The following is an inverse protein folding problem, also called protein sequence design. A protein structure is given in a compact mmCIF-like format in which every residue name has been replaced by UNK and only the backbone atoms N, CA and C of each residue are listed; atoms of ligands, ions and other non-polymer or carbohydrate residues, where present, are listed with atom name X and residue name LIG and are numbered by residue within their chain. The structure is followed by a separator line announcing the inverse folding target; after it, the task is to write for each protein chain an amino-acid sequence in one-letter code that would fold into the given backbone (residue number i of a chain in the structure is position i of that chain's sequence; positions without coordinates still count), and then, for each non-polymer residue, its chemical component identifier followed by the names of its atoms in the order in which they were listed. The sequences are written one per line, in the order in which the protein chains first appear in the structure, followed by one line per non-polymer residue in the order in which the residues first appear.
data_IF_704378203908
#
_entry.id   IF_704378203908
#
_cell.length_a   1.000
_cell.length_b   1.000
_cell.length_c   1.000
_cell.angle_alpha   90.00
_cell.angle_beta   90.00
_cell.angle_gamma   90.00
#
_symmetry.space_group_name_H-M   'P 1'
#
loop_
_entity.id
_entity.type
_entity.pdbx_description
1 polymer ?
#
# COMPACT_ATOMS: atom_id res chain seq x y z
N UNK A 1 0.27 -11.68 -2.96
CA UNK A 1 -0.20 -12.44 -1.61
C UNK A 1 -0.87 -11.63 -1.16
N UNK A 2 -2.00 -13.08 -0.64
CA UNK A 2 -3.06 -12.04 0.20
C UNK A 2 -2.70 -11.73 1.37
N UNK A 3 -3.71 -11.24 2.79
CA UNK A 3 -3.48 -11.20 3.82
C UNK A 3 -3.93 -12.25 4.47
N UNK A 4 -3.40 -12.43 5.78
CA UNK A 4 -3.68 -13.39 7.06
C UNK A 4 -5.11 -12.73 7.33
N UNK A 5 -6.03 -13.91 7.93
CA UNK A 5 -6.54 -13.04 8.95
C UNK A 5 -5.86 -12.23 10.03
N UNK A 6 -5.54 -13.02 10.70
CA UNK A 6 -4.47 -11.77 11.83
C UNK A 6 -3.66 -10.91 11.35
N UNK A 7 -3.27 -10.92 10.16
CA UNK A 7 -2.66 -9.37 9.04
C UNK A 7 -3.80 -8.35 9.16
N UNK A 8 -5.53 -8.88 8.56
CA UNK A 8 -6.04 -8.36 9.00
C UNK A 8 -6.92 -7.71 10.23
N UNK A 9 -6.61 -8.20 10.66
CA UNK A 9 -7.25 -7.70 12.41
C UNK A 9 -6.09 -6.89 12.76
N UNK A 10 -4.73 -6.90 12.92
CA UNK A 10 -4.10 -6.30 13.34
C UNK A 10 -4.23 -4.57 12.66
N UNK A 11 -4.16 -4.49 11.33
CA UNK A 11 -5.03 -3.62 10.11
C UNK A 11 -5.98 -2.88 10.25
N UNK A 12 -6.52 -3.30 10.89
CA UNK A 12 -7.87 -2.83 11.52
C UNK A 12 -7.39 -2.17 12.31
N UNK A 13 -7.32 -2.63 13.86
CA UNK A 13 -6.50 -2.01 14.94
C UNK A 13 -5.61 -0.48 14.51
N UNK A 14 -4.57 -0.61 13.53
CA UNK A 14 -3.58 -0.13 14.06
C UNK A 14 -3.80 1.19 12.71
N UNK A 15 -4.22 0.78 11.22
CA UNK A 15 -4.26 1.85 10.07
C UNK A 15 -5.39 2.54 10.47
N UNK A 16 -5.49 3.66 10.85
CA UNK A 16 -6.30 4.84 11.14
C UNK A 16 -5.74 5.96 9.65
N UNK A 17 -6.47 5.61 8.59
CA UNK A 17 -6.90 6.48 7.64
C UNK A 17 -7.71 7.83 7.72
N UNK A 18 -7.09 8.33 8.13
CA UNK A 18 -8.15 10.20 7.78
C UNK A 18 -8.34 10.33 6.99
N UNK A 19 -9.03 11.74 6.81
CA UNK A 19 -9.59 12.60 5.50
C UNK A 19 -8.92 12.21 4.32
N UNK A 20 -9.46 12.13 2.62
CA UNK A 20 -9.01 11.70 1.72
C UNK A 20 -8.39 13.07 0.90
N UNK A 21 -6.32 13.55 1.16
CA UNK A 21 -6.33 13.90 0.98
C UNK A 21 -6.55 14.61 -0.84
N UNK A 22 -7.29 13.46 -2.02
CA UNK A 22 -7.65 14.55 -2.88
C UNK A 22 -9.09 14.83 -3.18
N UNK A 23 -9.82 14.16 -2.35
CA UNK A 23 -11.07 14.55 -2.28
C UNK A 23 -12.00 15.08 -1.44
N UNK A 24 -11.11 15.06 0.05
CA UNK A 24 -11.66 15.31 1.40
C UNK A 24 -12.69 14.47 1.78
N UNK A 25 -12.99 13.22 1.34
CA UNK A 25 -13.78 12.13 1.79
C UNK A 25 -13.29 11.76 3.33
N UNK A 26 -14.21 11.80 3.98
CA UNK A 26 -13.85 11.82 5.83
C UNK A 26 -14.25 9.84 6.22
N UNK A 27 -15.03 9.61 5.64
CA UNK A 27 -15.57 8.06 5.47
C UNK A 27 -14.01 7.16 5.86
N UNK A 28 -14.30 6.06 5.57
CA UNK A 28 -13.64 4.67 6.04
C UNK A 28 -12.73 4.24 4.81
N UNK A 29 -11.93 3.98 4.50
CA UNK A 29 -11.09 3.69 3.19
C UNK A 29 -10.92 2.36 3.18
N UNK A 30 -11.01 1.62 1.69
CA UNK A 30 -11.12 0.11 1.48
C UNK A 30 -9.51 -0.09 1.65
N UNK A 31 -9.28 -1.25 2.70
CA UNK A 31 -8.08 -1.62 2.33
C UNK A 31 -7.78 -3.07 1.43
N UNK A 32 -7.21 -3.03 0.91
CA UNK A 32 -6.28 -3.91 0.10
C UNK A 32 -6.10 -4.95 0.30
N UNK A 33 -6.83 -6.26 -0.09
CA UNK A 33 -7.07 -7.47 0.22
C UNK A 33 -4.90 -8.25 0.17
N UNK A 34 -4.60 -7.67 -0.98
CA UNK A 34 -3.85 -8.23 -1.16
C UNK A 34 -2.23 -7.38 -1.07
N UNK A 35 -1.30 -7.89 -0.38
CA UNK A 35 0.01 -7.00 -0.06
C UNK A 35 0.64 -6.39 -1.59
N UNK A 36 1.24 -5.77 -1.41
CA UNK A 36 1.79 -5.28 -2.95
C UNK A 36 2.95 -5.17 -2.54
N UNK A 37 3.92 -5.67 -3.63
CA UNK A 37 5.89 -5.68 -3.35
C UNK A 37 5.89 -4.40 -4.62
N UNK A 38 6.58 -2.63 -3.70
CA UNK A 38 7.04 -1.83 -4.24
C UNK A 38 8.25 -2.10 -4.57
N UNK A 39 8.68 -1.69 -5.99
CA UNK A 39 10.13 -2.19 -6.50
C UNK A 39 10.50 -0.65 -7.11
N UNK A 40 11.73 -0.81 -6.96
CA UNK A 40 12.36 0.67 -7.48
C UNK A 40 13.51 -0.08 -8.69
N UNK A 41 13.06 0.18 -9.91
CA UNK A 41 13.95 0.11 -10.87
C UNK A 41 14.66 1.00 -10.94
N UNK A 42 15.56 0.99 -11.25
CA UNK A 42 16.84 2.17 -11.96
C UNK A 42 16.38 1.92 -13.84
N UNK A 43 16.32 2.74 -13.95
CA UNK A 43 16.32 3.49 -15.41
C UNK A 43 16.95 4.60 -15.84
N UNK A 44 17.38 4.20 -17.19
CA UNK A 44 18.21 4.87 -18.00
C UNK A 44 17.38 5.82 -19.18
N UNK A 45 16.68 6.66 -19.30
CA UNK A 45 15.71 6.91 -19.81
C UNK A 45 14.06 6.44 -20.33
N UNK A 46 14.15 5.69 -21.33
CA UNK A 46 13.66 4.47 -21.22
C UNK A 46 13.68 3.02 -21.34
N UNK A 47 15.09 2.93 -20.84
CA UNK A 47 15.60 1.17 -20.68
C UNK A 47 15.54 1.26 -18.94
N UNK A 48 15.32 -0.10 -18.40
CA UNK A 48 15.29 -0.78 -17.08
C UNK A 48 16.83 -1.16 -17.31
N UNK A 49 17.65 -0.81 -16.47
CA UNK A 49 19.28 -0.82 -16.26
C UNK A 49 19.58 -1.94 -15.22
N UNK A 50 18.73 -2.41 -14.48
CA UNK A 50 19.30 -2.98 -13.26
C UNK A 50 18.11 -4.03 -13.06
N UNK A 51 18.30 -5.16 -13.27
CA UNK A 51 17.21 -6.34 -13.06
C UNK A 51 17.91 -7.58 -12.21
N UNK A 52 19.02 -7.37 -11.78
CA UNK A 52 19.61 -8.26 -10.66
C UNK A 52 19.75 -8.30 -9.20
N UNK A 53 18.86 -7.30 -8.74
CA UNK A 53 18.77 -7.56 -7.36
C UNK A 53 17.32 -6.22 -7.40
N UNK A 54 16.32 -6.91 -7.46
CA UNK A 54 14.85 -5.94 -7.40
C UNK A 54 14.80 -6.05 -5.46
N UNK A 55 15.34 -4.95 -4.80
CA UNK A 55 14.92 -4.65 -3.37
C UNK A 55 13.30 -4.45 -3.52
N UNK A 56 12.30 -5.55 -2.93
CA UNK A 56 11.00 -5.03 -2.63
C UNK A 56 10.50 -4.35 -1.30
N UNK A 57 9.48 -3.45 -1.38
CA UNK A 57 8.66 -2.93 -0.01
C UNK A 57 7.84 -3.97 0.28
N UNK A 58 7.34 -4.67 0.90
CA UNK A 58 5.71 -5.07 0.70
C UNK A 58 4.91 -3.89 1.91
N UNK A 59 3.96 -3.63 1.16
CA UNK A 59 2.99 -2.39 1.33
C UNK A 59 1.98 -3.05 1.45
N UNK A 60 0.70 -2.11 2.09
CA UNK A 60 -0.51 -2.48 2.58
C UNK A 60 -1.41 -1.08 1.66
N UNK A 61 -2.21 -1.78 0.78
CA UNK A 61 -2.60 -0.04 -0.09
C UNK A 61 -4.05 -0.41 0.26
N UNK A 62 -4.84 1.50 0.68
CA UNK A 62 -5.55 1.41 0.77
C UNK A 62 -6.12 2.33 -0.30
N UNK A 63 -7.81 2.54 -0.81
CA UNK A 63 -8.28 3.31 -2.01
C UNK A 63 -8.93 3.78 -1.18
N UNK A 64 -9.28 5.91 -1.18
CA UNK A 64 -10.54 6.08 -1.32
C UNK A 64 -11.78 5.71 -2.47
N UNK A 65 -13.29 5.31 -1.56
CA UNK A 65 -13.94 5.09 -2.56
C UNK A 65 -14.61 5.79 -3.34
N UNK A 66 -14.73 6.86 -3.06
CA UNK A 66 -15.01 7.89 -3.53
C UNK A 66 -14.40 8.34 -4.69
N UNK A 67 -12.90 8.47 -4.99
CA UNK A 67 -11.66 9.11 -6.33
C UNK A 67 -11.01 8.32 -6.40
N UNK A 68 -10.53 6.97 -5.58
CA UNK A 68 -9.60 6.06 -6.10
C UNK A 68 -8.20 6.48 -5.97
N UNK A 69 -8.37 7.42 -4.57
CA UNK A 69 -6.64 8.00 -4.10
C UNK A 69 -6.38 6.79 -3.41
N UNK A 70 -4.70 6.64 -3.50
CA UNK A 70 -4.19 4.80 -3.31
C UNK A 70 -3.48 5.87 -2.08
N UNK A 71 -3.19 5.01 -0.89
CA UNK A 71 -2.38 4.90 0.01
C UNK A 71 -1.67 4.08 0.24
N UNK A 72 -0.43 4.30 0.41
CA UNK A 72 0.68 2.98 0.90
C UNK A 72 1.03 3.11 1.82
N UNK A 73 1.10 2.40 3.04
CA UNK A 73 1.75 2.20 3.95
C UNK A 73 2.86 0.50 3.90
N UNK A 74 3.67 0.69 4.57
CA UNK A 74 4.66 -0.16 4.88
C UNK A 74 3.96 -1.47 5.48
N UNK A 75 3.91 -2.45 5.42
CA UNK A 75 3.47 -3.61 6.11
C UNK A 75 4.13 -3.72 7.30
N UNK A 76 5.25 -3.69 7.20
CA UNK A 76 6.28 -3.85 8.76
C UNK A 76 5.76 -2.79 9.95
N UNK A 77 4.90 -1.64 9.63
CA UNK A 77 4.29 -0.86 10.82
C UNK A 77 3.24 -1.12 11.17
N UNK A 78 2.42 -1.45 10.06
CA UNK A 78 0.73 -1.74 9.87
C UNK A 78 0.32 -2.80 10.70
N UNK A 79 0.93 -3.99 10.44
CA UNK A 79 0.87 -5.25 11.00
C UNK A 79 1.61 -5.97 11.48
N UNK A 80 1.47 -5.00 12.66
CA UNK A 80 2.55 -5.74 14.30
C UNK A 80 1.73 -6.10 14.90
#
# INVERSE_FOLDING_TARGET
MKLTNDEMLKLQQNLKVGKCPNCGYEGDKVIGLHTVNLISLKTEGTEIIETEKLNSLPAVLTSCPKCGYISLFDKKFVCR
#
